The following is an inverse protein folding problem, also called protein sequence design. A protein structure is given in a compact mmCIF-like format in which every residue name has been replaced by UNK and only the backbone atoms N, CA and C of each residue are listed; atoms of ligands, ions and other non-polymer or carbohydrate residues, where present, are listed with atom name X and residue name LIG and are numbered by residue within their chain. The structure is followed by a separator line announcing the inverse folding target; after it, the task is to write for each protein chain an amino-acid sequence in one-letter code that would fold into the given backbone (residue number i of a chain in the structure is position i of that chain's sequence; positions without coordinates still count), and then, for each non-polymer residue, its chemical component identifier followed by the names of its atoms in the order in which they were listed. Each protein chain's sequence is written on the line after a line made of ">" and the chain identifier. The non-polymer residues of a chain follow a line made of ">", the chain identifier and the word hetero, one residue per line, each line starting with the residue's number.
data_IF_109251400188
#
_entry.id   IF_109251400188
#
_cell.length_a   1.000
_cell.length_b   1.000
_cell.length_c   1.000
_cell.angle_alpha   90.00
_cell.angle_beta   90.00
_cell.angle_gamma   90.00
#
_symmetry.space_group_name_H-M   'P 1'
#
loop_
_entity.id
_entity.type
_entity.pdbx_description
1 polymer ?
#
# COMPACT_ATOMS: atom_id res chain seq x y z
N UNK A 1 36.21 -6.37 2.14
CA UNK A 1 35.10 -7.43 2.84
C UNK A 1 34.06 -6.85 2.35
N UNK A 2 32.29 -7.77 2.48
CA UNK A 2 31.28 -7.35 2.23
C UNK A 2 30.87 -6.73 3.58
N UNK A 3 30.44 -5.06 3.51
CA UNK A 3 29.70 -4.67 4.74
C UNK A 3 28.03 -4.71 4.31
N UNK A 4 27.46 -5.12 5.60
CA UNK A 4 26.57 -5.13 5.58
C UNK A 4 25.30 -4.05 6.82
N UNK A 5 24.60 -4.00 6.16
CA UNK A 5 23.50 -2.28 6.76
C UNK A 5 22.03 -2.53 7.16
N UNK A 6 22.16 -2.36 8.21
CA UNK A 6 20.46 -2.68 8.83
C UNK A 6 19.96 -1.86 9.39
N UNK A 7 19.44 -0.37 8.49
CA UNK A 7 18.93 0.94 9.37
C UNK A 7 17.42 0.34 9.78
N UNK A 8 16.87 1.59 10.39
CA UNK A 8 15.81 1.28 10.87
C UNK A 8 15.09 2.45 10.91
N UNK A 9 13.63 2.68 10.52
CA UNK A 9 13.18 3.97 11.06
C UNK A 9 11.85 3.64 11.87
N UNK A 10 10.93 4.09 12.63
CA UNK A 10 9.96 4.00 13.23
C UNK A 10 9.11 5.50 13.42
N UNK A 11 7.50 4.89 13.13
CA UNK A 11 6.94 6.11 12.49
C UNK A 11 5.48 5.90 13.89
N UNK A 12 4.57 6.61 14.24
CA UNK A 12 4.93 7.94 13.90
C UNK A 12 6.12 8.78 14.73
N UNK A 13 6.27 9.54 15.03
CA UNK A 13 7.44 10.84 16.03
C UNK A 13 6.01 10.50 17.20
N UNK A 14 6.91 10.27 18.69
CA UNK A 14 6.21 9.55 19.65
C UNK A 14 6.07 11.15 20.68
N UNK A 15 5.47 11.21 21.10
CA UNK A 15 5.21 12.15 22.41
C UNK A 15 6.02 12.36 23.37
N UNK A 16 6.85 13.09 23.67
CA UNK A 16 7.63 13.27 24.66
C UNK A 16 7.27 13.06 26.03
N UNK A 17 6.34 13.27 26.70
CA UNK A 17 5.61 12.86 27.71
C UNK A 17 5.36 11.48 27.77
N UNK A 18 5.45 10.72 26.78
CA UNK A 18 4.51 9.26 26.78
C UNK A 18 6.25 8.27 26.65
N UNK A 19 7.02 8.90 26.79
CA UNK A 19 8.48 8.04 26.91
C UNK A 19 8.65 8.43 28.29
N UNK A 20 8.99 7.30 29.28
CA UNK A 20 9.73 7.33 30.37
C UNK A 20 10.95 7.41 30.48
N UNK A 21 11.89 7.96 31.41
CA UNK A 21 13.32 7.59 31.35
C UNK A 21 13.88 6.31 31.12
N UNK A 22 12.97 5.09 31.79
CA UNK A 22 13.01 3.37 31.68
C UNK A 22 12.55 3.76 30.09
N UNK A 23 11.63 3.71 29.51
CA UNK A 23 11.51 3.25 27.94
C UNK A 23 12.76 4.17 27.50
N UNK A 24 12.92 5.23 27.87
CA UNK A 24 14.19 5.66 26.74
C UNK A 24 15.67 4.87 26.80
N UNK A 25 15.55 4.74 28.26
CA UNK A 25 16.94 3.58 28.66
C UNK A 25 16.91 2.65 27.70
N UNK A 26 15.61 1.78 27.78
CA UNK A 26 15.70 0.29 26.85
C UNK A 26 15.76 0.49 25.84
N UNK A 27 15.31 1.56 24.98
CA UNK A 27 15.25 1.94 23.96
C UNK A 27 16.69 2.13 23.14
N UNK A 28 17.31 2.89 24.34
CA UNK A 28 18.64 3.10 23.47
C UNK A 28 19.44 2.04 23.28
N UNK A 29 19.02 1.34 24.45
CA UNK A 29 19.91 -0.14 24.61
C UNK A 29 19.96 -1.00 23.18
N UNK A 30 18.97 -0.65 22.00
CA UNK A 30 19.00 -1.15 20.76
C UNK A 30 19.75 -0.23 19.63
N UNK A 31 20.65 0.41 20.01
CA UNK A 31 21.22 1.70 19.52
C UNK A 31 20.24 2.37 18.44
N UNK A 32 19.03 2.43 19.15
CA UNK A 32 18.13 3.62 18.56
C UNK A 32 18.53 4.78 19.18
N UNK A 33 18.29 5.67 17.98
CA UNK A 33 18.44 7.59 18.14
C UNK A 33 17.25 8.07 18.94
N UNK A 34 17.12 8.85 19.41
CA UNK A 34 16.48 9.58 19.49
C UNK A 34 16.64 11.02 19.19
N UNK A 35 15.66 11.28 17.80
CA UNK A 35 15.98 13.06 17.35
C UNK A 35 14.92 13.73 17.76
N UNK A 36 14.83 15.33 18.05
CA UNK A 36 13.48 15.88 18.54
C UNK A 36 13.02 16.37 17.28
N UNK A 37 11.19 15.89 17.10
CA UNK A 37 10.37 16.89 15.93
C UNK A 37 9.46 17.61 16.73
N UNK A 38 9.98 18.77 16.16
CA UNK A 38 9.40 19.76 16.54
C UNK A 38 9.56 19.69 18.43
N UNK A 39 8.52 20.53 19.02
CA UNK A 39 8.52 20.86 20.41
C UNK A 39 8.60 19.39 21.15
N UNK A 40 7.06 19.02 21.27
CA UNK A 40 6.58 18.09 21.93
C UNK A 40 6.97 16.46 21.32
N UNK A 41 7.64 16.35 20.35
CA UNK A 41 7.78 14.89 19.90
C UNK A 41 9.36 14.04 20.19
N UNK A 42 9.70 12.97 19.73
CA UNK A 42 10.48 12.43 19.39
C UNK A 42 10.49 11.66 18.16
N UNK A 43 11.48 12.02 17.20
CA UNK A 43 11.49 10.56 16.14
C UNK A 43 12.90 9.71 16.54
N UNK A 44 12.38 8.83 16.14
CA UNK A 44 13.08 7.22 16.08
C UNK A 44 13.66 7.04 14.69
N UNK A 45 14.64 6.25 15.40
CA UNK A 45 15.57 5.55 13.66
C UNK A 45 16.89 4.90 14.70
N UNK A 46 17.32 3.97 13.78
CA UNK A 46 18.37 3.55 14.08
C UNK A 46 19.42 3.27 12.64
N UNK A 47 20.20 3.74 13.09
CA UNK A 47 21.80 3.61 11.87
C UNK A 47 22.59 1.88 11.66
N UNK A 48 22.02 1.41 13.01
CA UNK A 48 22.90 0.39 12.81
C UNK A 48 21.83 -0.68 13.19
N UNK A 49 22.00 -2.06 13.45
CA UNK A 49 21.18 -3.49 13.56
C UNK A 49 20.41 -3.01 14.76
N UNK A 50 19.35 -3.02 15.08
CA UNK A 50 18.55 -2.58 16.31
C UNK A 50 17.60 -4.09 16.85
N UNK A 51 17.73 -5.40 16.41
CA UNK A 51 17.33 -6.60 16.53
C UNK A 51 17.65 -7.34 17.97
N UNK A 52 18.34 -6.21 18.89
CA UNK A 52 18.64 -6.79 20.27
C UNK A 52 19.63 -5.50 20.26
N UNK A 53 19.55 -5.56 21.77
CA UNK A 53 20.10 -4.71 22.65
C UNK A 53 20.75 -5.22 23.94
N UNK A 54 21.49 -4.58 24.60
CA UNK A 54 22.47 -5.23 26.03
C UNK A 54 21.82 -3.65 27.50
N UNK A 55 21.65 -4.14 28.23
CA UNK A 55 21.48 -3.06 29.32
C UNK A 55 22.52 -3.75 30.06
N UNK A 56 23.37 -2.81 30.25
CA UNK A 56 24.49 -3.05 31.77
C UNK A 56 23.76 -3.31 32.99
N UNK A 57 24.32 -4.01 34.05
CA UNK A 57 24.16 -4.69 35.11
C UNK A 57 23.76 -3.43 36.05
N UNK A 58 22.55 -4.09 36.89
CA UNK A 58 21.86 -2.75 38.22
C UNK A 58 23.71 -2.89 39.18
N UNK A 59 24.39 -3.91 39.43
CA UNK A 59 24.98 -3.88 40.62
C UNK A 59 26.49 -3.97 39.79
N UNK A 60 27.32 -3.51 40.48
CA UNK A 60 29.22 -3.43 40.12
C UNK A 60 29.60 -4.96 39.46
N UNK A 61 29.97 -5.34 38.50
CA UNK A 61 30.12 -7.02 38.18
C UNK A 61 29.13 -7.50 38.13
N UNK A 62 28.07 -7.77 37.76
CA UNK A 62 26.64 -8.23 37.04
C UNK A 62 27.06 -8.43 35.47
N UNK A 63 26.65 -9.85 35.19
CA UNK A 63 26.39 -9.92 33.48
C UNK A 63 25.30 -8.70 32.97
N UNK A 64 26.36 -8.64 31.58
CA UNK A 64 24.75 -7.88 30.91
C UNK A 64 23.55 -8.22 30.40
N UNK A 65 22.50 -7.86 30.90
CA UNK A 65 21.16 -8.40 30.22
C UNK A 65 20.80 -8.14 28.72
N UNK A 66 21.15 -9.49 28.05
CA UNK A 66 20.96 -9.63 26.65
C UNK A 66 18.74 -9.03 26.24
N UNK A 67 18.53 -8.40 25.53
CA UNK A 67 17.36 -8.09 25.09
C UNK A 67 16.91 -8.54 23.62
N UNK A 68 16.07 -8.94 23.54
CA UNK A 68 15.75 -9.27 22.31
C UNK A 68 14.26 -8.64 21.39
N UNK A 69 14.16 -8.53 20.16
CA UNK A 69 13.65 -7.82 19.58
C UNK A 69 12.65 -7.34 20.13
N UNK A 70 11.60 -8.84 20.83
CA UNK A 70 10.41 -8.72 21.17
C UNK A 70 10.07 -8.11 22.41
N UNK A 71 10.95 -7.96 23.16
CA UNK A 71 11.31 -7.33 24.21
C UNK A 71 11.22 -5.51 23.53
N UNK A 72 11.90 -5.19 23.07
CA UNK A 72 11.75 -3.49 22.22
C UNK A 72 10.67 -3.56 21.61
N UNK A 73 9.54 -4.87 20.86
CA UNK A 73 8.00 -4.76 20.44
C UNK A 73 6.88 -4.40 21.69
N UNK A 74 7.35 -5.05 22.95
CA UNK A 74 6.13 -5.27 23.56
C UNK A 74 6.74 -3.62 24.73
N UNK A 75 7.96 -3.33 25.12
CA UNK A 75 7.63 -1.92 25.50
C UNK A 75 7.66 -0.80 24.19
N UNK A 76 7.66 -1.47 22.78
CA UNK A 76 6.52 0.00 22.37
C UNK A 76 5.34 -0.43 22.26
N UNK A 77 5.00 -1.42 22.51
CA UNK A 77 3.17 -1.68 22.70
C UNK A 77 2.98 -1.12 24.12
N UNK A 78 3.70 -0.76 25.57
CA UNK A 78 3.16 -0.36 26.31
C UNK A 78 2.96 0.61 26.29
N UNK A 79 3.85 1.65 25.41
CA UNK A 79 3.86 3.11 25.42
C UNK A 79 2.24 3.33 24.83
N UNK A 80 2.44 2.73 23.54
CA UNK A 80 0.94 2.65 22.63
C UNK A 80 -0.23 2.62 23.87
N UNK A 81 -0.27 1.16 24.64
CA UNK A 81 -1.42 1.32 26.17
C UNK A 81 -1.68 2.41 26.73
N UNK A 82 -0.26 3.17 27.01
CA UNK A 82 -0.17 3.62 27.93
C UNK A 82 -0.67 5.43 27.27
N UNK A 83 -0.70 5.71 26.71
CA UNK A 83 -1.09 6.73 25.52
C UNK A 83 -2.65 7.06 25.41
N UNK A 84 -3.22 5.96 25.83
CA UNK A 84 -4.98 6.11 25.82
C UNK A 84 -5.56 6.80 24.26
N UNK A 85 -4.99 5.81 23.51
CA UNK A 85 -5.36 6.43 22.45
C UNK A 85 -5.10 7.86 21.85
N UNK A 86 -3.62 8.44 22.25
CA UNK A 86 -3.16 9.84 21.98
C UNK A 86 -2.32 9.08 20.80
N UNK A 87 -1.20 8.14 21.03
CA UNK A 87 -0.50 7.15 20.08
C UNK A 87 -1.20 6.08 19.80
N UNK A 88 -2.04 5.86 18.42
CA UNK A 88 -2.66 4.91 18.28
C UNK A 88 -1.58 3.34 17.91
N UNK A 89 -0.32 3.39 17.02
CA UNK A 89 0.17 2.65 16.56
C UNK A 89 1.31 3.41 16.59
N UNK A 90 2.58 1.99 16.17
CA UNK A 90 3.90 2.10 16.11
C UNK A 90 4.23 1.36 15.00
N UNK A 91 4.88 1.84 13.96
CA UNK A 91 5.37 1.08 12.47
C UNK A 91 7.24 1.12 12.90
N UNK A 92 7.75 -0.01 12.14
CA UNK A 92 9.11 -0.09 12.70
C UNK A 92 9.54 -0.41 11.09
N UNK A 93 10.23 -0.06 10.05
CA UNK A 93 10.45 -0.28 8.70
C UNK A 93 12.22 -0.27 9.08
N UNK A 94 12.41 -1.30 8.70
CA UNK A 94 13.94 -2.09 8.69
C UNK A 94 14.54 -2.29 6.87
N UNK A 95 15.82 -1.72 6.81
CA UNK A 95 16.12 -2.20 5.31
C UNK A 95 17.47 -3.18 6.08
N UNK A 96 17.45 -3.77 5.30
CA UNK A 96 18.76 -4.86 5.02
C UNK A 96 19.55 -4.69 3.54
N UNK A 97 20.44 -3.91 3.54
CA UNK A 97 21.52 -3.75 2.44
C UNK A 97 22.85 -4.22 2.52
N UNK A 98 23.79 -5.15 1.23
CA UNK A 98 24.81 -5.11 1.10
C UNK A 98 25.70 -4.26 0.24
N UNK A 99 27.00 -3.63 0.59
CA UNK A 99 27.73 -3.21 -0.24
C UNK A 99 28.16 -4.19 -1.63
N UNK A 100 27.65 -5.59 -1.31
CA UNK A 100 27.96 -6.43 -2.75
C UNK A 100 26.89 -7.12 -3.31
N UNK A 101 26.68 -7.19 -4.82
CA UNK A 101 25.19 -8.06 -4.89
C UNK A 101 25.38 -9.39 -5.19
N UNK A 102 24.90 -9.89 -3.71
CA UNK A 102 24.44 -11.44 -2.69
C UNK A 102 23.60 -11.79 -3.03
N UNK A 103 22.96 -13.14 -3.24
CA UNK A 103 21.59 -13.52 -2.89
C UNK A 103 21.10 -13.27 -1.48
N UNK A 104 22.09 -13.33 -0.76
CA UNK A 104 21.79 -13.26 0.70
C UNK A 104 22.36 -11.86 1.23
N UNK A 105 22.16 -10.74 0.09
CA UNK A 105 22.63 -9.02 0.65
C UNK A 105 21.60 -7.93 0.58
N UNK A 106 20.60 -8.72 0.58
CA UNK A 106 19.34 -8.01 0.54
C UNK A 106 18.08 -8.21 1.28
N UNK A 107 17.35 -7.96 1.56
CA UNK A 107 15.94 -7.46 2.30
C UNK A 107 15.48 -6.41 2.99
N UNK A 108 14.68 -6.51 4.16
CA UNK A 108 14.36 -5.87 4.90
C UNK A 108 12.84 -6.49 6.16
N UNK A 109 12.27 -5.70 6.34
CA UNK A 109 10.72 -6.27 7.32
C UNK A 109 10.24 -4.83 7.91
N UNK A 110 8.95 -4.79 7.66
CA UNK A 110 7.97 -3.76 8.48
C UNK A 110 7.22 -4.76 9.68
N UNK A 111 7.10 -3.63 10.38
CA UNK A 111 6.33 -4.26 11.83
C UNK A 111 5.70 -3.45 12.06
N UNK A 112 4.31 -3.19 12.49
CA UNK A 112 2.91 -2.89 12.66
C UNK A 112 2.46 -3.24 14.08
N UNK A 113 2.73 -2.77 15.36
CA UNK A 113 2.56 -2.91 16.64
C UNK A 113 1.28 -1.28 16.58
N UNK A 114 0.38 -2.65 17.26
CA UNK A 114 -1.03 -1.61 18.06
C UNK A 114 -1.07 -2.03 19.75
N UNK A 115 -2.24 -1.47 20.34
CA UNK A 115 -2.35 -2.26 21.91
C UNK A 115 -1.97 -3.20 21.75
N UNK A 116 -2.89 -4.19 21.08
CA UNK A 116 -3.36 -5.16 21.14
C UNK A 116 -2.80 -6.11 20.73
N UNK A 117 -2.00 -5.72 19.18
CA UNK A 117 -1.26 -6.78 18.32
C UNK A 117 -0.28 -6.34 17.63
N UNK A 118 0.97 -7.85 17.58
CA UNK A 118 2.19 -6.76 16.54
C UNK A 118 1.95 -7.68 15.35
N UNK A 119 2.28 -7.05 14.16
CA UNK A 119 2.53 -7.57 13.13
C UNK A 119 3.95 -7.39 12.30
N UNK A 120 4.14 -8.47 11.23
CA UNK A 120 5.54 -8.28 11.07
C UNK A 120 5.09 -8.99 9.75
N UNK A 121 6.19 -8.25 8.85
CA UNK A 121 5.83 -9.28 7.07
C UNK A 121 7.73 -8.50 6.53
N UNK A 122 8.55 -9.71 6.84
CA UNK A 122 10.03 -9.76 6.02
C UNK A 122 9.81 -10.42 4.26
N UNK A 123 10.91 -9.87 3.14
CA UNK A 123 10.42 -9.72 2.79
C UNK A 123 11.31 -10.95 2.21
N UNK A 124 12.32 -11.64 3.08
CA UNK A 124 13.01 -12.79 2.59
C UNK A 124 11.74 -13.96 3.27
N UNK A 125 11.32 -13.41 4.45
CA UNK A 125 10.25 -15.03 4.78
C UNK A 125 9.39 -15.35 3.42
N UNK A 126 8.45 -14.23 2.94
CA UNK A 126 7.97 -14.48 1.75
C UNK A 126 8.30 -15.28 0.47
N UNK A 127 9.58 -14.54 0.39
CA UNK A 127 10.68 -15.29 -0.55
C UNK A 127 10.78 -16.37 -0.43
N UNK A 128 11.20 -17.10 0.50
CA UNK A 128 11.25 -18.39 1.37
C UNK A 128 9.98 -19.55 1.01
N UNK A 129 8.85 -18.73 1.13
CA UNK A 129 7.41 -18.94 1.32
C UNK A 129 7.08 -19.36 0.03
N UNK A 130 7.11 -18.38 -0.97
CA UNK A 130 6.76 -18.84 -2.69
C UNK A 130 7.72 -19.76 -3.32
N UNK A 131 9.22 -20.20 -2.50
CA UNK A 131 9.92 -21.16 -3.48
C UNK A 131 9.25 -22.27 -2.46
N UNK A 132 8.76 -22.60 -1.68
CA UNK A 132 8.62 -23.66 -1.25
C UNK A 132 6.93 -23.91 -1.31
N UNK A 133 6.36 -23.27 -1.82
CA UNK A 133 4.83 -23.25 -2.77
C UNK A 133 5.16 -23.87 -3.87
N UNK A 134 6.10 -23.41 -4.71
CA UNK A 134 6.58 -23.56 -6.20
C UNK A 134 7.71 -25.50 -6.02
N UNK A 135 7.87 -25.25 -5.38
CA UNK A 135 8.82 -27.20 -5.11
C UNK A 135 7.71 -27.58 -4.30
N UNK A 136 6.67 -27.76 -4.01
CA UNK A 136 5.63 -28.51 -3.25
C UNK A 136 4.68 -28.93 -3.68
N UNK A 137 4.01 -27.48 -5.02
CA UNK A 137 2.77 -27.51 -6.07
C UNK A 137 1.77 -27.24 -5.48
N UNK A 138 2.02 -26.78 -3.78
CA UNK A 138 1.34 -26.00 -3.28
C UNK A 138 1.04 -24.69 -2.73
N UNK A 139 0.34 -23.82 -4.14
CA UNK A 139 0.19 -22.78 -4.16
C UNK A 139 -0.51 -21.69 -3.36
N UNK A 140 0.00 -21.19 -2.56
CA UNK A 140 -1.09 -21.46 -1.45
C UNK A 140 -2.05 -19.50 -1.42
N UNK A 141 -3.14 -19.87 -1.07
CA UNK A 141 -3.93 -18.79 -1.26
C UNK A 141 -2.99 -16.82 -0.78
N UNK A 142 -3.19 -16.21 -1.41
CA UNK A 142 -2.77 -14.74 -1.30
C UNK A 142 -1.45 -15.10 -2.01
N UNK A 143 -1.42 -15.20 -3.44
CA UNK A 143 -0.18 -15.71 -4.40
C UNK A 143 -0.41 -14.51 -5.45
N UNK A 144 -1.81 -14.36 -5.75
CA UNK A 144 -1.96 -13.47 -6.28
C UNK A 144 -1.28 -11.71 -6.41
N UNK A 145 -0.01 -11.43 -6.81
CA UNK A 145 -0.75 -9.69 -6.44
C UNK A 145 -1.78 -9.04 -7.08
N UNK A 146 -2.28 -8.29 -6.37
CA UNK A 146 -3.73 -7.56 -6.78
C UNK A 146 -3.45 -7.52 -8.30
N UNK A 147 -4.77 -8.32 -8.97
CA UNK A 147 -4.26 -8.33 -10.47
C UNK A 147 -4.38 -6.51 -10.39
N UNK A 148 -3.31 -6.11 -11.48
CA UNK A 148 -3.74 -4.78 -12.28
C UNK A 148 -5.78 -4.25 -11.83
N UNK A 149 -5.84 -3.59 -11.69
CA UNK A 149 -7.25 -3.38 -11.33
C UNK A 149 -8.02 -3.20 -12.31
N UNK A 150 -7.94 -4.28 -13.21
CA UNK A 150 -8.88 -4.46 -15.04
C UNK A 150 -9.50 -3.04 -14.99
N UNK A 151 -9.55 -1.91 -16.31
CA UNK A 151 -9.95 -1.21 -16.12
C UNK A 151 -11.85 -1.57 -16.16
N UNK A 152 -12.93 -0.52 -15.32
CA UNK A 152 -14.09 -0.32 -15.91
C UNK A 152 -14.02 1.04 -16.60
N UNK A 153 -14.86 0.74 -17.56
CA UNK A 153 -15.25 1.78 -18.71
C UNK A 153 -16.71 1.74 -18.16
N UNK A 154 -17.24 2.86 -17.76
CA UNK A 154 -18.25 3.69 -17.94
C UNK A 154 -18.99 4.53 -18.77
N UNK A 155 -20.14 4.38 -19.11
CA UNK A 155 -20.67 4.96 -20.25
C UNK A 155 -22.44 5.33 -19.66
N UNK A 156 -21.72 6.98 -19.31
CA UNK A 156 -23.06 7.95 -18.75
C UNK A 156 -23.88 8.39 -19.58
N UNK A 157 -25.23 7.96 -19.39
CA UNK A 157 -26.44 8.56 -19.81
C UNK A 157 -27.45 9.18 -19.32
N UNK A 158 -27.81 10.25 -19.82
CA UNK A 158 -28.85 10.92 -19.09
C UNK A 158 -29.65 11.76 -20.31
N UNK A 159 -31.01 11.52 -19.96
CA UNK A 159 -31.75 12.31 -20.90
C UNK A 159 -32.12 11.70 -22.10
N UNK A 160 -31.47 10.50 -22.27
CA UNK A 160 -31.37 9.55 -23.67
C UNK A 160 -29.84 9.66 -24.36
N UNK A 161 -28.73 10.56 -23.90
CA UNK A 161 -27.88 10.87 -24.61
C UNK A 161 -26.95 10.65 -23.64
N UNK A 162 -25.52 10.23 -24.84
CA UNK A 162 -24.50 9.91 -24.02
C UNK A 162 -24.04 10.96 -23.18
N UNK A 163 -23.42 11.27 -21.89
CA UNK A 163 -22.83 12.55 -21.55
C UNK A 163 -21.31 12.35 -21.73
N UNK A 164 -20.55 11.29 -20.89
CA UNK A 164 -19.28 10.85 -20.68
C UNK A 164 -19.03 9.78 -21.03
N UNK A 165 -17.96 9.05 -21.37
CA UNK A 165 -17.25 8.00 -21.30
C UNK A 165 -15.99 7.94 -20.23
N UNK A 166 -16.24 7.47 -19.48
CA UNK A 166 -14.55 7.49 -18.48
C UNK A 166 -14.02 5.77 -17.95
N UNK A 167 -12.88 5.99 -17.15
CA UNK A 167 -12.58 4.85 -16.74
C UNK A 167 -11.38 4.98 -15.31
N UNK A 168 -11.64 3.64 -14.77
CA UNK A 168 -10.99 3.43 -13.45
C UNK A 168 -9.61 3.88 -13.55
N UNK A 169 -9.11 3.66 -14.67
CA UNK A 169 -7.85 3.53 -15.48
C UNK A 169 -7.69 3.82 -16.92
N UNK A 170 -7.61 4.91 -17.09
CA UNK A 170 -7.78 5.53 -19.25
C UNK A 170 -6.44 5.08 -19.60
N UNK A 171 -5.34 5.36 -18.58
CA UNK A 171 -4.27 5.07 -19.14
C UNK A 171 -3.79 3.68 -19.23
N UNK A 172 -4.36 3.04 -18.72
CA UNK A 172 -4.31 1.41 -19.61
C UNK A 172 -5.02 0.35 -20.49
N UNK A 173 -5.81 1.61 -21.00
CA UNK A 173 -6.73 1.29 -21.90
C UNK A 173 -5.91 1.40 -23.54
N UNK A 174 -6.10 0.76 -24.56
CA UNK A 174 -5.05 1.05 -25.92
C UNK A 174 -6.07 2.04 -26.06
N UNK A 175 -5.00 2.69 -27.13
CA UNK A 175 -6.01 4.14 -27.79
C UNK A 175 -6.70 3.31 -28.60
N UNK A 176 -8.31 4.42 -28.18
CA UNK A 176 -9.59 3.79 -29.48
C UNK A 176 -9.84 4.86 -29.32
N UNK A 177 -10.68 5.34 -30.80
CA UNK A 177 -11.51 5.87 -31.69
C UNK A 177 -13.22 5.56 -30.99
N UNK A 178 -13.44 5.98 -30.42
CA UNK A 178 -14.57 5.91 -29.59
C UNK A 178 -16.03 6.55 -30.34
N UNK A 179 -16.59 5.96 -31.12
CA UNK A 179 -17.49 6.79 -32.04
C UNK A 179 -19.28 6.66 -31.35
N UNK A 180 -19.87 7.78 -30.74
CA UNK A 180 -21.19 7.45 -30.27
C UNK A 180 -22.18 7.74 -31.62
N UNK A 181 -23.15 6.95 -31.68
CA UNK A 181 -24.49 6.80 -32.92
C UNK A 181 -25.65 7.24 -32.18
N UNK A 182 -25.88 8.50 -32.47
CA UNK A 182 -27.48 7.81 -31.88
C UNK A 182 -28.64 8.43 -32.84
N UNK A 183 -29.20 7.21 -33.21
CA UNK A 183 -30.57 7.07 -34.37
C UNK A 183 -31.53 7.90 -34.30
N UNK A 184 -31.85 8.44 -32.53
CA UNK A 184 -33.03 9.50 -32.81
C UNK A 184 -32.38 10.71 -33.08
N UNK A 185 -32.82 10.65 -34.63
CA UNK A 185 -32.54 11.80 -35.29
C UNK A 185 -33.70 13.15 -35.47
N UNK A 186 -34.44 12.98 -34.66
CA UNK A 186 -36.02 13.94 -34.50
C UNK A 186 -34.92 15.53 -34.23
N UNK A 187 -35.64 16.77 -35.09
CA UNK A 187 -34.71 17.80 -34.79
C UNK A 187 -33.45 17.93 -35.20
N UNK A 188 -32.28 17.25 -35.58
CA UNK A 188 -31.17 17.36 -35.91
C UNK A 188 -31.35 18.12 -37.46
N UNK A 189 -29.87 18.82 -37.45
CA UNK A 189 -29.94 19.97 -38.82
C UNK A 189 -29.29 18.61 -40.19
N UNK A 190 -29.66 18.84 -41.57
CA UNK A 190 -29.16 18.30 -42.31
C UNK A 190 -27.83 18.00 -42.42
N UNK A 191 -27.04 18.64 -42.01
CA UNK A 191 -25.38 18.80 -42.34
C UNK A 191 -24.81 17.91 -40.60
N UNK A 192 -25.59 17.53 -39.83
CA UNK A 192 -25.02 16.46 -38.97
C UNK A 192 -25.50 15.62 -38.93
N UNK A 193 -26.59 14.62 -39.85
CA UNK A 193 -26.63 13.48 -40.28
C UNK A 193 -25.75 12.83 -41.00
N UNK A 194 -25.48 11.71 -40.12
CA UNK A 194 -24.53 10.88 -41.06
C UNK A 194 -25.08 10.01 -41.74
N UNK A 195 -24.73 8.99 -42.83
CA UNK A 195 -25.07 8.39 -43.16
C UNK A 195 -24.46 6.68 -42.85
N UNK A 196 -25.09 5.95 -42.12
CA UNK A 196 -24.57 4.84 -41.03
C UNK A 196 -24.97 3.38 -42.11
N UNK A 197 -23.90 3.01 -42.74
CA UNK A 197 -24.15 1.48 -43.26
C UNK A 197 -24.64 -0.06 -42.38
N UNK A 198 -25.35 -0.48 -42.52
CA UNK A 198 -25.89 -1.26 -41.74
C UNK A 198 -25.58 -2.84 -42.29
N UNK A 199 -25.14 -3.95 -41.32
CA UNK A 199 -24.27 -5.16 -41.55
C UNK A 199 -25.64 -6.20 -42.51
N UNK A 200 -26.92 -5.52 -42.99
CA UNK A 200 -27.76 -6.40 -43.61
C UNK A 200 -28.08 -5.46 -45.15
N UNK A 201 -26.98 -4.65 -45.24
CA UNK A 201 -27.05 -3.40 -46.25
C UNK A 201 -28.09 -2.74 -46.65
N UNK A 202 -28.58 -2.00 -45.57
CA UNK A 202 -30.04 -0.80 -45.38
C UNK A 202 -28.60 0.13 -44.99
N UNK A 203 -29.29 1.38 -44.98
CA UNK A 203 -28.89 2.70 -44.49
C UNK A 203 -29.41 3.30 -44.09
N UNK A 204 -29.08 3.72 -42.78
CA UNK A 204 -29.81 4.50 -41.64
C UNK A 204 -29.07 6.07 -41.59
N UNK A 205 -30.13 7.19 -40.84
CA UNK A 205 -29.32 8.04 -40.35
C UNK A 205 -29.13 8.19 -38.91
N UNK A 206 -28.08 8.87 -38.47
CA UNK A 206 -27.90 9.01 -37.26
C UNK A 206 -26.89 10.51 -37.12
N UNK A 207 -26.97 10.58 -35.86
CA UNK A 207 -26.12 11.90 -35.44
C UNK A 207 -24.71 11.37 -34.63
N UNK A 208 -23.72 11.71 -34.97
CA UNK A 208 -22.45 11.02 -34.46
C UNK A 208 -21.55 12.03 -33.59
N UNK A 209 -20.54 11.54 -33.03
CA UNK A 209 -19.33 12.49 -32.27
C UNK A 209 -18.33 11.22 -32.00
N UNK A 210 -17.43 11.92 -31.63
CA UNK A 210 -15.93 11.03 -31.28
C UNK A 210 -16.03 11.33 -29.62
N UNK A 211 -15.58 11.00 -28.95
CA UNK A 211 -15.82 10.56 -27.29
C UNK A 211 -14.15 10.25 -26.98
N UNK A 212 -13.80 10.69 -25.98
CA UNK A 212 -12.88 10.33 -25.65
C UNK A 212 -12.88 9.98 -23.68
N UNK A 213 -11.95 8.57 -23.69
CA UNK A 213 -12.20 8.00 -22.30
C UNK A 213 -11.43 8.85 -21.69
N UNK A 214 -12.02 9.61 -20.20
CA UNK A 214 -11.10 10.27 -19.51
C UNK A 214 -11.25 9.44 -17.61
N UNK A 215 -10.93 9.98 -16.91
CA UNK A 215 -10.32 9.61 -15.65
C UNK A 215 -12.23 9.84 -15.07
N UNK A 216 -12.49 8.75 -14.25
CA UNK A 216 -13.69 8.94 -13.75
C UNK A 216 -13.81 9.36 -12.18
N UNK A 217 -14.43 10.74 -12.36
CA UNK A 217 -15.08 11.57 -10.64
C UNK A 217 -15.97 10.58 -10.22
N UNK A 218 -16.47 9.54 -10.87
CA UNK A 218 -17.14 8.45 -10.09
C UNK A 218 -16.95 6.93 -9.39
N UNK A 219 -17.26 6.10 -8.44
CA UNK A 219 -16.19 5.37 -7.88
C UNK A 219 -16.77 4.46 -8.47
N UNK A 220 -16.66 4.13 -9.98
CA UNK A 220 -16.66 2.73 -10.67
C UNK A 220 -16.51 1.35 -10.17
N UNK A 221 -15.65 1.41 -9.64
CA UNK A 221 -15.47 -0.35 -9.00
C UNK A 221 -16.72 -0.30 -7.66
N UNK A 222 -16.86 0.59 -7.42
CA UNK A 222 -18.01 0.28 -6.04
C UNK A 222 -19.09 0.00 -7.00
N UNK A 223 -19.81 0.74 -7.98
CA UNK A 223 -20.89 0.44 -9.00
C UNK A 223 -20.69 -0.85 -9.75
N UNK A 224 -19.41 -1.20 -10.61
CA UNK A 224 -19.46 -2.32 -11.12
C UNK A 224 -19.46 -3.58 -9.95
N UNK A 225 -19.00 -3.74 -8.88
CA UNK A 225 -19.13 -4.85 -7.51
C UNK A 225 -20.58 -4.94 -7.35
N UNK A 226 -21.60 -3.88 -7.13
CA UNK A 226 -22.57 -3.99 -7.01
C UNK A 226 -23.19 -4.52 -8.16
N UNK A 227 -23.32 -4.56 -9.36
CA UNK A 227 -23.45 -4.86 -10.41
C UNK A 227 -23.46 -6.40 -10.36
N UNK A 228 -22.12 -7.12 -10.21
CA UNK A 228 -21.83 -8.65 -10.03
C UNK A 228 -22.05 -8.91 -9.05
N UNK A 229 -22.77 -8.51 -7.44
CA UNK A 229 -23.22 -9.33 -6.72
C UNK A 229 -24.81 -9.37 -7.13
N UNK A 230 -25.34 -8.35 -8.16
CA UNK A 230 -26.47 -8.67 -8.60
C UNK A 230 -26.65 -10.01 -9.65
N UNK A 231 -25.70 -10.36 -10.33
CA UNK A 231 -25.40 -11.71 -11.31
C UNK A 231 -25.86 -10.95 -12.77
N UNK A 232 -25.07 -9.85 -12.94
CA UNK A 232 -24.90 -9.33 -14.15
C UNK A 232 -23.84 -10.06 -14.66
#
# INVERSE_FOLDING_TARGET
>A
MADYYSQAVFQPSIPKHLITDEDRRFIEAFSITFETDGEDNFYLYADEWCCNGYLDPEEPGGEEIELTEEDLLNRFQEIIRRSNGELPWISKESAYTCSKMRPDGYGGGAIFITADDIQYCFTGQWLEQRISEVETGDIGPGTDDPPPARPVVGVIIEGGLVQSVVSTAPEQLPVLDLVILDYDVEGADADELLHVSQGDGASAQAVGRIEQITQSDIDLSTVFGQMLQRGW
#
